data_IF_303570265799
#
_entry.id   IF_303570265799
#
_cell.length_a   1.000
_cell.length_b   1.000
_cell.length_c   1.000
_cell.angle_alpha   90.00
_cell.angle_beta   90.00
_cell.angle_gamma   90.00
#
_symmetry.space_group_name_H-M   'P 1'
#
loop_
_entity.id
_entity.type
_entity.pdbx_description
1 polymer ?
#
# COMPACT_ATOMS: atom_id res chain seq x y z
N UNK A 1 19.45 18.52 2.11
CA UNK A 1 19.61 17.10 2.29
C UNK A 1 18.23 15.90 1.52
N UNK A 2 18.65 14.93 1.46
CA UNK A 2 17.53 14.26 0.62
C UNK A 2 16.75 14.21 1.26
N UNK A 3 15.09 13.86 1.21
CA UNK A 3 13.89 13.66 1.85
C UNK A 3 14.10 12.25 2.50
N UNK A 4 13.81 11.68 4.03
CA UNK A 4 13.43 10.13 4.18
C UNK A 4 12.68 10.02 3.55
N UNK A 5 12.48 8.89 2.58
CA UNK A 5 11.17 7.98 2.00
C UNK A 5 10.98 7.44 2.89
N UNK A 6 9.66 7.47 4.20
CA UNK A 6 8.73 6.51 4.69
C UNK A 6 8.05 5.56 4.42
N UNK A 7 8.79 4.48 4.20
CA UNK A 7 7.90 3.13 2.98
C UNK A 7 6.76 2.85 4.53
N UNK A 8 5.90 2.27 4.53
CA UNK A 8 4.91 1.40 5.52
C UNK A 8 4.81 0.04 4.61
N UNK A 9 4.31 -0.77 5.22
CA UNK A 9 3.35 -2.19 4.72
C UNK A 9 1.79 -1.98 4.53
N UNK A 10 2.02 -2.28 3.37
CA UNK A 10 0.62 -2.06 3.16
C UNK A 10 0.25 -4.06 2.92
N UNK A 11 -0.79 -4.48 4.42
CA UNK A 11 -1.02 -6.01 4.24
C UNK A 11 -2.76 -5.82 4.58
N UNK A 12 -3.56 -5.21 4.05
CA UNK A 12 -5.03 -4.68 4.32
C UNK A 12 -5.39 -3.30 3.97
N UNK A 13 -6.57 -3.14 3.39
CA UNK A 13 -7.36 -2.05 3.35
C UNK A 13 -6.70 -0.81 4.41
N UNK A 14 -7.51 -0.99 5.60
CA UNK A 14 -7.41 -0.43 6.66
C UNK A 14 -6.06 -0.27 7.10
N UNK A 15 -5.09 -0.81 6.92
CA UNK A 15 -3.40 -0.46 7.24
C UNK A 15 -2.82 0.34 6.20
N UNK A 16 -3.27 0.39 4.88
CA UNK A 16 -3.40 1.19 3.70
C UNK A 16 -3.55 2.48 4.04
N UNK A 17 -4.92 2.58 4.30
CA UNK A 17 -5.21 3.76 4.89
C UNK A 17 -4.72 4.97 5.51
N UNK A 18 -4.24 3.92 6.97
CA UNK A 18 -4.03 4.45 8.33
C UNK A 18 -2.39 4.95 7.84
N UNK A 19 -1.85 3.98 7.23
CA UNK A 19 -0.45 4.42 6.77
C UNK A 19 -0.13 5.81 6.09
N UNK A 20 -1.67 5.65 4.86
CA UNK A 20 -1.51 7.37 4.00
C UNK A 20 -1.99 8.38 4.87
N UNK A 21 -3.21 8.26 5.56
CA UNK A 21 -3.25 9.35 6.65
C UNK A 21 -1.93 9.30 7.99
N UNK A 22 -1.07 8.75 8.31
CA UNK A 22 0.10 9.10 8.88
C UNK A 22 0.97 9.18 8.08
N UNK A 23 0.89 9.73 7.27
CA UNK A 23 2.31 10.22 6.11
C UNK A 23 3.27 9.99 5.91
N UNK A 24 2.82 8.43 5.52
CA UNK A 24 3.60 7.73 4.79
C UNK A 24 3.85 8.72 3.48
N UNK A 25 5.10 8.30 2.46
CA UNK A 25 5.87 8.96 1.12
C UNK A 25 5.28 7.19 0.65
N UNK A 26 5.45 6.37 1.03
CA UNK A 26 5.09 4.84 -0.15
C UNK A 26 4.54 3.89 0.92
N UNK A 27 3.79 3.51 0.17
CA UNK A 27 3.30 1.64 0.82
C UNK A 27 3.94 0.57 -0.13
N UNK A 28 4.58 -0.72 0.59
CA UNK A 28 4.85 -2.03 -0.18
C UNK A 28 3.66 -2.75 -0.22
N UNK A 29 3.46 -3.46 -0.86
CA UNK A 29 2.46 -4.25 -1.08
C UNK A 29 2.03 -5.12 -1.90
N UNK A 30 2.21 -6.60 -1.66
CA UNK A 30 1.85 -7.39 -3.05
C UNK A 30 0.74 -8.16 -2.90
N UNK A 31 -0.12 -8.74 -4.27
CA UNK A 31 -1.23 -8.92 -4.70
C UNK A 31 -0.74 -10.71 -4.20
N UNK A 32 -1.63 -11.47 -4.46
CA UNK A 32 -2.00 -13.17 -4.24
C UNK A 32 -0.82 -13.38 -4.67
N UNK A 33 -0.61 -13.08 -6.22
CA UNK A 33 0.75 -13.81 -7.04
C UNK A 33 1.59 -13.63 -6.51
N UNK A 34 2.10 -12.41 -5.90
CA UNK A 34 3.51 -12.14 -6.00
C UNK A 34 4.05 -11.56 -4.61
N UNK A 35 2.81 -12.03 -3.37
CA UNK A 35 2.78 -11.39 -1.84
C UNK A 35 4.12 -13.06 -1.11
N UNK A 36 5.08 -12.51 -0.41
CA UNK A 36 5.79 -13.69 0.23
C UNK A 36 4.42 -14.39 1.35
N UNK A 37 3.44 -13.60 1.41
CA UNK A 37 2.40 -14.26 2.37
C UNK A 37 1.12 -14.81 1.35
N UNK A 38 1.36 -15.67 0.24
CA UNK A 38 0.41 -16.24 -0.47
C UNK A 38 -0.80 -16.79 -0.01
N UNK A 39 -1.19 -16.84 1.74
CA UNK A 39 -1.95 -17.22 2.40
C UNK A 39 -2.82 -16.18 3.17
N UNK A 40 -2.28 -14.94 3.17
CA UNK A 40 -2.78 -13.85 3.81
C UNK A 40 -3.96 -13.37 2.92
N UNK A 41 -5.16 -12.40 3.25
CA UNK A 41 -6.15 -12.01 3.24
C UNK A 41 -6.07 -10.89 1.64
N UNK A 42 -5.46 -11.93 0.58
CA UNK A 42 -4.89 -10.56 -0.55
C UNK A 42 -6.00 -9.88 -1.96
N UNK A 43 -6.01 -8.64 -1.67
CA UNK A 43 -6.78 -7.70 -2.33
C UNK A 43 -7.03 -8.71 -3.95
N UNK A 44 -8.50 -8.72 -4.10
CA UNK A 44 -8.93 -8.88 -4.98
C UNK A 44 -7.91 -7.72 -6.09
N UNK A 45 -8.63 -7.77 -7.51
CA UNK A 45 -8.40 -6.88 -8.50
C UNK A 45 -8.64 -5.77 -8.74
N UNK A 46 -10.18 -6.13 -8.05
CA UNK A 46 -10.84 -4.38 -8.14
C UNK A 46 -10.62 -3.85 -6.43
N UNK A 47 -10.02 -4.16 -5.75
CA UNK A 47 -9.53 -3.91 -4.72
C UNK A 47 -8.12 -3.32 -4.31
N UNK A 48 -7.13 -4.02 -5.43
CA UNK A 48 -6.03 -3.32 -5.45
C UNK A 48 -5.87 -2.22 -5.93
N UNK A 49 -6.98 -2.17 -7.31
CA UNK A 49 -7.05 -1.08 -7.78
C UNK A 49 -7.64 0.05 -7.38
N UNK A 50 -8.49 -0.28 -6.26
CA UNK A 50 -9.06 0.64 -5.32
C UNK A 50 -8.11 1.42 -4.38
N UNK A 51 -7.54 0.78 -3.85
CA UNK A 51 -6.41 0.84 -3.28
C UNK A 51 -4.89 1.74 -3.93
N UNK A 52 -5.04 1.64 -4.74
CA UNK A 52 -3.86 1.99 -5.69
C UNK A 52 -3.85 3.23 -5.87
N UNK A 53 -5.39 3.37 -6.44
CA UNK A 53 -5.66 4.72 -6.74
C UNK A 53 -5.94 5.51 -5.92
N UNK A 54 -6.33 5.31 -4.84
CA UNK A 54 -6.53 5.75 -3.25
C UNK A 54 -4.95 6.33 -2.72
N UNK A 55 -3.82 5.65 -2.91
CA UNK A 55 -2.34 5.86 -2.92
C UNK A 55 -2.20 7.27 -3.36
N UNK A 56 -2.23 7.05 -4.62
CA UNK A 56 -2.02 8.12 -5.69
C UNK A 56 -2.56 9.24 -5.31
N UNK A 57 -3.91 9.34 -4.97
CA UNK A 57 -4.62 10.81 -4.78
C UNK A 57 -3.94 11.60 -3.55
N UNK A 58 -3.39 10.90 -2.57
CA UNK A 58 -2.68 11.20 -2.08
C UNK A 58 -1.15 11.67 -2.03
N UNK A 59 -0.74 11.59 -3.54
CA UNK A 59 1.23 11.45 -3.67
C UNK A 59 1.71 10.49 -2.86
N UNK A 60 1.16 8.52 -2.36
CA UNK A 60 1.59 8.36 -2.13
C UNK A 60 2.43 7.26 -3.05
N UNK A 61 3.39 7.28 -2.62
CA UNK A 61 4.16 5.94 -3.84
C UNK A 61 3.58 4.01 -3.56
N UNK A 62 3.33 3.52 -4.54
CA UNK A 62 3.26 1.95 -4.75
C UNK A 62 3.94 1.31 -5.45
N UNK A 63 4.91 0.13 -3.95
CA UNK A 63 5.37 -0.97 -4.30
C UNK A 63 5.52 -2.27 -4.40
#
# INVERSE_FOLDING_TARGET
>A
MDKIELLAPGGSKESIYAAVQGGADAIYMGGSKFSARAYANNFNEEELIEVVNYCHLYNVKVY
#
